data_IF_543146928554
#
_entry.id   IF_543146928554
#
_cell.length_a   1.000
_cell.length_b   1.000
_cell.length_c   1.000
_cell.angle_alpha   90.00
_cell.angle_beta   90.00
_cell.angle_gamma   90.00
#
_symmetry.space_group_name_H-M   'P 1'
#
loop_
_entity.id
_entity.type
_entity.pdbx_description
1 polymer ?
#
# COMPACT_ATOMS: atom_id res chain seq x y z
N UNK A 1 -22.33 -5.37 3.93
CA UNK A 1 -21.77 -4.11 2.70
C UNK A 1 -20.71 -3.21 3.24
N UNK A 2 -19.80 -3.23 2.12
CA UNK A 2 -18.50 -2.20 2.27
C UNK A 2 -18.72 -1.05 1.19
N UNK A 3 -18.25 -0.15 1.81
CA UNK A 3 -18.04 1.09 1.38
C UNK A 3 -16.55 1.20 1.10
N UNK A 4 -16.96 1.64 -0.37
CA UNK A 4 -14.91 2.40 -1.16
C UNK A 4 -15.42 4.01 -1.77
N UNK A 5 -15.16 4.80 -1.24
CA UNK A 5 -15.73 6.15 -1.58
C UNK A 5 -14.06 6.95 -1.00
N UNK A 6 -13.86 8.17 -1.70
CA UNK A 6 -13.05 9.24 -1.52
C UNK A 6 -12.46 9.28 -0.09
N UNK A 7 -10.95 8.93 -0.22
CA UNK A 7 -10.88 8.97 1.24
C UNK A 7 -10.17 10.56 1.60
N UNK A 8 -10.01 11.21 0.85
CA UNK A 8 -9.75 12.82 0.77
C UNK A 8 -10.35 13.68 2.03
N UNK A 9 -10.33 13.62 3.14
CA UNK A 9 -10.76 15.23 3.78
C UNK A 9 -10.57 16.14 2.88
N UNK A 10 -9.53 16.83 2.46
CA UNK A 10 -8.76 17.58 1.78
C UNK A 10 -8.07 17.29 -0.01
N UNK A 11 -8.43 18.03 -0.47
CA UNK A 11 -7.56 17.69 -1.37
C UNK A 11 -7.06 19.08 -2.89
N UNK A 12 -5.72 19.43 -2.93
CA UNK A 12 -4.96 20.45 -3.55
C UNK A 12 -4.03 19.66 -4.72
N UNK A 13 -4.32 19.96 -5.79
CA UNK A 13 -3.30 18.86 -6.96
C UNK A 13 -2.08 20.29 -6.82
N UNK A 14 -1.10 19.39 -7.21
CA UNK A 14 0.54 19.68 -7.52
C UNK A 14 -0.03 20.39 -8.88
N UNK A 15 0.57 21.66 -9.10
CA UNK A 15 0.29 22.78 -10.19
C UNK A 15 1.81 23.91 -10.18
N UNK A 16 2.16 23.53 -11.35
CA UNK A 16 3.33 24.73 -11.49
C UNK A 16 2.83 25.79 -12.45
N UNK A 17 3.20 27.03 -12.27
CA UNK A 17 2.79 28.01 -13.00
C UNK A 17 4.06 29.05 -13.27
N UNK A 18 4.58 28.58 -14.54
CA UNK A 18 5.68 28.50 -15.66
C UNK A 18 6.11 30.24 -15.71
N UNK A 19 4.78 31.31 -15.35
CA UNK A 19 4.85 32.92 -15.63
C UNK A 19 5.51 33.21 -13.98
N UNK A 20 5.06 32.74 -13.08
CA UNK A 20 5.98 33.18 -11.92
C UNK A 20 6.87 32.63 -11.24
N UNK A 21 6.94 31.55 -11.90
CA UNK A 21 8.04 30.35 -11.37
C UNK A 21 7.24 29.83 -9.76
N UNK A 22 5.98 29.93 -9.81
CA UNK A 22 5.19 29.06 -8.20
C UNK A 22 5.01 27.77 -8.90
N UNK A 23 5.66 27.39 -8.00
CA UNK A 23 5.13 25.85 -7.82
C UNK A 23 4.02 25.35 -6.31
N UNK A 24 3.14 25.01 -6.83
CA UNK A 24 1.74 24.34 -5.72
C UNK A 24 1.91 23.47 -4.74
N UNK A 25 2.58 22.69 -4.21
CA UNK A 25 3.05 21.55 -3.61
C UNK A 25 1.20 20.95 -3.22
N UNK A 26 1.41 19.35 -3.91
CA UNK A 26 0.01 18.43 -3.58
C UNK A 26 0.24 18.63 -2.17
N UNK A 27 -1.49 19.11 -1.72
CA UNK A 27 -1.62 19.00 -0.09
C UNK A 27 -3.01 18.23 -0.28
N UNK A 28 -3.17 17.14 0.84
CA UNK A 28 -4.23 16.52 1.07
C UNK A 28 -3.87 15.90 2.16
N UNK A 29 -5.55 15.70 2.79
CA UNK A 29 -5.95 14.77 4.50
C UNK A 29 -6.62 13.73 3.85
N UNK A 30 -5.75 12.52 4.31
CA UNK A 30 -6.21 11.69 4.27
C UNK A 30 -7.44 11.18 5.60
N UNK A 31 -8.54 10.54 5.31
CA UNK A 31 -9.34 10.29 6.45
C UNK A 31 -8.80 8.56 6.27
N UNK A 32 -7.99 8.37 7.63
CA UNK A 32 -7.55 7.20 7.80
C UNK A 32 -8.88 6.03 8.54
N UNK A 33 -10.01 6.69 9.00
CA UNK A 33 -11.21 5.56 8.86
C UNK A 33 -11.96 4.96 7.28
N UNK A 34 -12.04 6.24 6.59
CA UNK A 34 -12.54 5.86 5.23
C UNK A 34 -11.22 5.10 4.48
N UNK A 35 -10.05 5.67 4.92
CA UNK A 35 -8.91 4.93 3.94
C UNK A 35 -8.92 3.01 4.50
N UNK A 36 -9.56 2.66 5.56
CA UNK A 36 -9.42 1.03 6.37
C UNK A 36 -10.80 0.53 5.39
N UNK A 37 -11.46 1.48 5.92
CA UNK A 37 -13.02 0.86 4.69
C UNK A 37 -13.10 0.59 3.06
N UNK A 38 -11.88 1.39 2.84
CA UNK A 38 -11.25 1.10 1.17
C UNK A 38 -10.59 -0.37 1.09
N UNK A 39 -9.52 -0.23 1.95
CA UNK A 39 -8.93 -1.52 2.34
C UNK A 39 -9.76 -3.03 2.61
N UNK A 40 -11.32 -2.70 3.58
CA UNK A 40 -12.15 -3.79 3.93
C UNK A 40 -12.81 -3.87 2.43
N UNK A 41 -13.15 -2.97 2.09
CA UNK A 41 -13.78 -2.95 0.40
C UNK A 41 -13.31 -4.22 0.05
N UNK A 42 -12.13 -3.76 -0.32
CA UNK A 42 -11.11 -4.45 -1.50
C UNK A 42 -10.77 -6.32 -0.78
N UNK A 43 -10.67 -6.29 0.50
CA UNK A 43 -10.52 -7.70 1.20
C UNK A 43 -11.65 -8.26 0.78
N UNK A 44 -12.89 -7.74 1.08
CA UNK A 44 -14.05 -8.31 1.51
C UNK A 44 -14.53 -8.46 -0.12
N UNK A 45 -13.80 -8.66 -1.50
CA UNK A 45 -14.55 -8.33 -2.53
C UNK A 45 -13.43 -9.63 -3.07
N UNK A 46 -12.22 -9.64 -2.48
CA UNK A 46 -11.42 -10.50 -3.19
C UNK A 46 -11.63 -11.95 -1.56
N UNK A 47 -11.97 -12.39 -0.67
CA UNK A 47 -12.55 -13.56 -0.19
C UNK A 47 -14.03 -13.69 0.38
N UNK A 48 -14.69 -12.73 0.03
CA UNK A 48 -16.48 -13.05 0.05
C UNK A 48 -17.18 -12.81 -0.82
N UNK A 49 -18.03 -13.86 -1.21
CA UNK A 49 -18.89 -14.03 -2.04
C UNK A 49 -20.62 -13.08 -1.84
N UNK A 50 -20.83 -12.79 -0.75
CA UNK A 50 -22.35 -12.31 -0.13
C UNK A 50 -21.96 -10.56 0.05
N UNK A 51 -20.73 -9.95 -0.64
CA UNK A 51 -20.24 -8.65 -0.97
C UNK A 51 -21.14 -7.92 -1.64
N UNK A 52 -21.48 -6.71 -1.08
CA UNK A 52 -22.32 -5.48 -1.57
C UNK A 52 -21.24 -4.16 -1.44
N UNK A 53 -20.35 -3.40 -2.60
CA UNK A 53 -20.12 -2.44 -2.11
C UNK A 53 -20.77 -1.19 -2.87
N UNK A 54 -20.73 -0.07 -1.96
CA UNK A 54 -21.37 0.96 -2.17
C UNK A 54 -19.96 1.96 -2.54
N UNK A 55 -19.74 2.39 -3.78
CA UNK A 55 -18.55 3.18 -4.30
C UNK A 55 -19.09 4.45 -4.84
N UNK A 56 -17.99 5.81 -4.57
CA UNK A 56 -18.13 6.86 -5.40
C UNK A 56 -17.41 7.27 -6.63
N UNK A 57 -17.32 7.74 -7.61
CA UNK A 57 -16.57 8.02 -8.57
C UNK A 57 -14.93 7.49 -8.60
N UNK A 58 -14.59 7.39 -6.99
CA UNK A 58 -13.10 6.85 -6.57
C UNK A 58 -12.81 5.34 -7.18
N UNK A 59 -13.94 4.42 -7.72
CA UNK A 59 -13.93 2.96 -7.65
C UNK A 59 -13.11 2.74 -8.77
N UNK A 60 -13.14 3.76 -10.20
CA UNK A 60 -12.28 4.09 -11.18
C UNK A 60 -11.77 4.37 -11.13
N UNK A 61 -10.73 5.16 -10.21
CA UNK A 61 -9.19 5.14 -10.32
C UNK A 61 -8.24 4.05 -10.26
N UNK A 62 -7.49 3.89 -10.68
CA UNK A 62 -6.18 2.84 -10.46
C UNK A 62 -5.92 2.02 -8.78
N UNK A 63 -6.31 1.46 -9.20
CA UNK A 63 -5.20 0.60 -8.12
C UNK A 63 -4.40 -0.43 -8.58
N UNK A 64 -3.83 -1.07 -7.58
CA UNK A 64 -2.59 -2.07 -7.95
C UNK A 64 -3.09 -3.14 -8.73
N UNK A 65 -2.96 -3.98 -9.31
CA UNK A 65 -3.61 -5.50 -10.09
C UNK A 65 -4.27 -6.58 -9.12
N UNK A 66 -5.15 -6.76 -9.32
CA UNK A 66 -5.93 -8.04 -8.39
C UNK A 66 -5.02 -9.07 -8.05
N UNK A 67 -4.02 -9.29 -9.43
CA UNK A 67 -3.47 -10.92 -9.04
C UNK A 67 -2.39 -10.61 -7.87
N UNK A 68 -1.64 -9.33 -7.97
CA UNK A 68 -0.88 -8.99 -7.03
C UNK A 68 -1.02 -8.56 -5.31
N UNK A 69 -2.09 -8.13 -5.65
CA UNK A 69 -2.59 -7.65 -4.05
C UNK A 69 -2.94 -9.35 -3.60
N UNK A 70 -3.63 -10.19 -3.96
CA UNK A 70 -4.22 -11.13 -4.40
C UNK A 70 -2.91 -12.32 -3.39
N UNK A 71 -2.16 -12.22 -4.45
CA UNK A 71 -0.77 -13.17 -4.57
C UNK A 71 0.20 -12.81 -3.82
N UNK A 72 -0.25 -11.52 -2.60
CA UNK A 72 0.61 -11.29 -1.38
C UNK A 72 0.05 -11.44 -0.03
N UNK A 73 -1.21 -12.43 -0.18
CA UNK A 73 -2.58 -12.26 0.93
C UNK A 73 -1.19 -13.17 1.90
N UNK A 74 -1.21 -13.20 3.06
CA UNK A 74 -0.67 -14.04 3.78
C UNK A 74 -1.51 -15.12 4.39
N UNK A 75 -1.80 -15.85 4.42
CA UNK A 75 -2.58 -17.08 5.19
C UNK A 75 -1.80 -17.93 5.96
N UNK A 76 -2.19 -17.81 7.37
CA UNK A 76 -1.28 -18.34 8.88
C UNK A 76 -2.71 -19.03 9.33
N UNK A 77 -2.23 -20.34 9.81
CA UNK A 77 -2.92 -21.11 10.90
C UNK A 77 -2.31 -21.84 11.83
N UNK A 78 -3.39 -22.18 12.79
CA UNK A 78 -2.44 -23.13 14.02
C UNK A 78 -2.50 -24.02 13.85
N UNK A 79 -0.54 -24.74 13.96
CA UNK A 79 0.17 -25.68 13.55
C UNK A 79 0.96 -25.49 12.85
N UNK A 80 1.35 -24.57 11.90
CA UNK A 80 1.78 -23.83 11.07
C UNK A 80 3.54 -24.20 11.65
N UNK A 81 4.05 -24.77 10.29
CA UNK A 81 5.37 -23.98 10.72
C UNK A 81 6.03 -23.30 10.01
N UNK A 82 6.62 -21.78 10.78
CA UNK A 82 6.97 -21.13 9.62
C UNK A 82 7.86 -20.19 10.79
N UNK A 83 9.12 -19.53 10.62
CA UNK A 83 10.07 -19.18 11.07
C UNK A 83 9.83 -17.78 11.76
N UNK A 84 10.26 -17.44 12.99
CA UNK A 84 9.12 -15.69 13.36
C UNK A 84 9.82 -14.65 12.75
N UNK A 85 10.96 -14.90 12.21
CA UNK A 85 12.08 -14.05 11.27
C UNK A 85 11.52 -13.69 10.14
N UNK A 86 11.19 -14.89 9.43
CA UNK A 86 10.57 -14.78 8.24
C UNK A 86 9.09 -14.39 7.97
N UNK A 87 8.56 -14.55 8.85
CA UNK A 87 7.19 -13.97 9.24
C UNK A 87 7.13 -12.38 9.14
N UNK A 88 8.11 -11.73 10.32
CA UNK A 88 8.19 -10.27 9.95
C UNK A 88 8.80 -9.80 8.97
N UNK A 89 9.80 -10.22 7.80
CA UNK A 89 10.10 -10.06 6.57
C UNK A 89 9.03 -9.63 5.86
N UNK A 90 7.90 -10.54 5.77
CA UNK A 90 6.70 -11.12 4.86
C UNK A 90 6.12 -9.68 5.40
N UNK A 91 5.60 -9.48 6.49
CA UNK A 91 4.66 -7.59 7.03
C UNK A 91 6.00 -6.87 6.38
N UNK A 92 7.18 -6.65 6.49
CA UNK A 92 7.76 -5.32 6.23
C UNK A 92 7.48 -5.28 4.35
N UNK A 93 7.52 -6.48 3.84
CA UNK A 93 7.35 -6.66 2.10
C UNK A 93 6.00 -6.51 2.04
N UNK A 94 4.86 -6.62 2.85
CA UNK A 94 3.70 -6.13 2.72
C UNK A 94 2.74 -4.68 2.97
N UNK A 95 4.17 -4.23 3.23
CA UNK A 95 4.16 -2.55 3.54
C UNK A 95 3.71 -2.39 4.97
N UNK A 96 3.92 -3.44 5.44
CA UNK A 96 3.30 -3.31 7.18
C UNK A 96 4.72 -2.24 8.17
N UNK A 97 4.42 -1.50 8.97
CA UNK A 97 5.70 -0.91 9.65
C UNK A 97 5.95 -1.50 11.30
N UNK A 98 7.23 -2.00 11.54
CA UNK A 98 7.08 -2.05 13.21
C UNK A 98 7.24 -0.80 13.58
N UNK A 99 6.70 -1.15 15.08
CA UNK A 99 6.72 -0.24 15.67
C UNK A 99 6.25 -0.58 17.07
N UNK A 100 7.05 -0.58 18.37
CA UNK A 100 6.69 -1.64 19.73
C UNK A 100 6.30 -0.42 20.39
N UNK A 101 6.29 0.67 19.85
CA UNK A 101 5.36 1.67 20.67
C UNK A 101 4.41 1.95 20.67
N UNK A 102 4.29 2.86 19.19
CA UNK A 102 2.74 3.25 19.11
C UNK A 102 2.09 1.91 18.25
N UNK A 103 1.35 1.29 18.84
CA UNK A 103 0.88 0.40 18.21
C UNK A 103 -0.57 0.54 17.58
N UNK A 104 -0.53 0.97 16.19
CA UNK A 104 -1.67 1.38 15.32
C UNK A 104 -1.79 0.64 14.21
N UNK A 105 -2.75 1.05 13.33
CA UNK A 105 -3.21 0.44 11.94
C UNK A 105 -2.07 0.40 10.77
N UNK A 106 -2.05 -0.83 10.88
CA UNK A 106 -0.68 -1.00 9.46
C UNK A 106 1.20 -0.92 10.16
N UNK A 107 0.55 -1.14 11.28
CA UNK A 107 1.53 -1.14 12.33
C UNK A 107 1.80 -3.05 12.63
N UNK A 108 2.74 -3.21 13.09
CA UNK A 108 3.05 -4.55 13.80
C UNK A 108 3.91 -4.52 14.81
N UNK A 109 3.81 -5.63 15.84
CA UNK A 109 5.11 -5.34 16.79
C UNK A 109 5.32 -6.85 17.86
N UNK A 110 6.69 -6.54 18.42
CA UNK A 110 7.18 -7.67 18.89
C UNK A 110 7.66 -8.30 20.13
N UNK A 111 7.13 -8.79 21.09
CA UNK A 111 7.35 -8.91 21.92
C UNK A 111 7.54 -11.00 22.74
N UNK A 112 8.62 -10.80 23.00
CA UNK A 112 9.43 -12.18 22.90
C UNK A 112 8.44 -13.29 21.68
N UNK A 113 8.11 -14.32 21.84
CA UNK A 113 7.26 -15.38 21.23
C UNK A 113 5.87 -14.85 20.26
N UNK A 114 5.50 -13.66 20.23
CA UNK A 114 4.44 -13.33 20.17
C UNK A 114 4.74 -11.58 19.41
N UNK A 115 3.93 -12.18 18.47
CA UNK A 115 3.59 -11.04 17.32
C UNK A 115 2.42 -10.71 17.30
N UNK A 116 2.05 -9.21 16.98
CA UNK A 116 0.89 -8.23 16.89
C UNK A 116 0.54 -7.33 15.73
N UNK A 117 -0.18 -7.24 14.97
CA UNK A 117 -0.82 -6.56 14.09
C UNK A 117 -2.26 -6.30 13.92
N UNK A 118 -1.55 -4.69 13.55
CA UNK A 118 -2.97 -4.43 12.98
C UNK A 118 -3.86 -4.03 11.64
N UNK A 119 -4.19 -4.73 11.32
CA UNK A 119 -4.52 -4.64 9.62
C UNK A 119 -4.71 -3.45 9.48
N UNK A 120 -4.50 -2.75 7.80
CA UNK A 120 -5.29 -1.32 7.68
C UNK A 120 -6.56 -1.58 7.92
N UNK A 121 -7.32 -3.14 7.33
CA UNK A 121 -8.37 -2.68 6.77
C UNK A 121 -9.53 -3.53 8.26
N UNK A 122 -9.03 -3.65 9.46
CA UNK A 122 -9.40 -3.95 10.69
C UNK A 122 -9.39 -2.84 11.74
N UNK A 123 -10.27 -2.88 13.01
CA UNK A 123 -9.95 -1.86 14.01
C UNK A 123 -9.71 -2.96 15.30
N UNK A 124 -9.74 -4.37 15.21
CA UNK A 124 -8.77 -5.19 15.86
C UNK A 124 -7.47 -5.82 15.70
N UNK A 125 -6.99 -5.80 16.60
CA UNK A 125 -5.38 -6.81 16.69
C UNK A 125 -5.55 -8.01 16.32
N UNK A 126 -4.62 -8.55 15.37
CA UNK A 126 -4.42 -10.00 15.07
C UNK A 126 -3.25 -10.46 16.10
N UNK A 127 -2.69 -11.65 17.33
CA UNK A 127 -2.04 -11.66 18.13
C UNK A 127 -1.56 -13.49 17.65
N UNK A 128 -0.29 -13.38 17.13
CA UNK A 128 0.06 -14.50 16.73
C UNK A 128 1.36 -15.19 17.67
N UNK A 129 0.80 -16.13 18.22
CA UNK A 129 2.02 -17.02 19.53
C UNK A 129 2.51 -17.83 19.27
N UNK A 130 3.83 -17.73 19.16
CA UNK A 130 4.94 -18.95 18.89
C UNK A 130 5.28 -20.24 19.43
N UNK A 131 5.35 -21.09 19.25
CA UNK A 131 6.34 -22.25 20.25
C UNK A 131 7.14 -22.58 19.60
N UNK A 132 9.19 -22.22 19.76
CA UNK A 132 9.93 -22.26 18.36
C UNK A 132 9.43 -22.17 17.45
N UNK A 133 8.93 -22.48 16.32
CA UNK A 133 8.60 -22.25 14.59
C UNK A 133 7.43 -22.57 14.77
N UNK A 134 6.75 -22.80 15.34
CA UNK A 134 5.21 -23.61 15.21
C UNK A 134 4.31 -22.17 15.79
N UNK A 135 3.60 -21.89 15.24
CA UNK A 135 1.94 -21.23 15.28
C UNK A 135 1.27 -21.63 16.56
N UNK A 136 1.54 -21.57 17.44
CA UNK A 136 0.64 -22.04 19.07
C UNK A 136 -0.95 -21.64 18.51
N UNK A 137 -1.04 -20.49 18.78
CA UNK A 137 -2.17 -19.77 18.68
C UNK A 137 -2.22 -17.98 17.96
N UNK A 138 -3.38 -18.22 17.49
CA UNK A 138 -4.04 -16.98 16.94
C UNK A 138 -5.38 -16.59 17.65
N UNK A 139 -5.41 -15.39 18.11
CA UNK A 139 -6.60 -14.59 18.83
C UNK A 139 -6.59 -12.77 17.72
N UNK A 140 -7.84 -12.83 17.94
CA UNK A 140 -8.31 -11.45 17.88
C UNK A 140 -8.40 -11.01 19.35
N UNK A 141 -7.60 -9.49 19.72
CA UNK A 141 -7.50 -8.51 20.57
C UNK A 141 -8.34 -7.00 19.93
N UNK A 142 -8.92 -6.34 21.63
CA UNK A 142 -8.83 -5.00 21.49
C UNK A 142 -7.22 -4.47 21.64
N UNK A 143 -6.81 -3.48 20.57
CA UNK A 143 -5.39 -2.85 20.27
C UNK A 143 -5.31 -1.83 21.60
N UNK A 144 -6.16 -1.37 22.47
CA UNK A 144 -5.93 -0.28 22.98
C UNK A 144 -5.56 -1.20 24.64
N UNK A 145 -6.28 -1.75 25.02
CA UNK A 145 -6.88 -3.10 26.02
C UNK A 145 -5.77 -4.18 26.11
N UNK A 146 -5.99 -4.63 25.05
CA UNK A 146 -4.99 -6.26 24.95
C UNK A 146 -5.72 -7.09 25.37
N UNK A 147 -7.04 -6.97 25.21
CA UNK A 147 -8.44 -8.02 26.32
C UNK A 147 -8.44 -8.88 25.06
N UNK A 148 -8.39 -10.08 25.00
CA UNK A 148 -8.66 -11.11 24.24
C UNK A 148 -10.42 -11.35 23.94
N UNK A 149 -10.70 -11.08 22.19
CA UNK A 149 -11.94 -10.76 22.22
C UNK A 149 -12.52 -12.38 21.20
N UNK A 150 -11.19 -13.08 20.59
CA UNK A 150 -11.21 -14.17 20.23
C UNK A 150 -10.81 -14.96 20.12
N UNK A 151 -10.34 -16.65 19.35
CA UNK A 151 -9.68 -17.38 18.78
C UNK A 151 -10.31 -17.02 17.23
N UNK A 152 -9.29 -17.82 16.54
CA UNK A 152 -9.13 -18.19 15.42
C UNK A 152 -8.09 -19.00 14.80
N UNK A 153 -8.58 -20.18 14.36
CA UNK A 153 -7.58 -21.49 13.84
C UNK A 153 -7.01 -20.78 12.62
N UNK A 154 -7.26 -20.30 11.95
CA UNK A 154 -6.79 -19.73 10.87
C UNK A 154 -6.95 -18.11 10.75
N UNK A 155 -5.95 -17.59 9.78
CA UNK A 155 -6.32 -16.20 9.17
C UNK A 155 -6.09 -15.31 8.13
N UNK A 156 -6.37 -14.34 7.13
CA UNK A 156 -6.09 -13.88 6.06
C UNK A 156 -5.53 -12.65 6.50
N UNK A 157 -3.96 -12.19 6.13
CA UNK A 157 -3.56 -10.66 6.30
C UNK A 157 -3.35 -10.48 4.72
N UNK A 158 -4.17 -9.33 4.58
CA UNK A 158 -3.76 -8.35 3.22
C UNK A 158 -2.65 -7.78 3.29
N UNK A 159 -1.67 -7.29 2.13
CA UNK A 159 -1.04 -5.81 2.06
C UNK A 159 -1.82 -4.62 2.95
N UNK A 160 -0.87 -3.88 3.44
CA UNK A 160 -0.96 -2.42 3.70
C UNK A 160 -1.09 -1.56 2.59
N UNK A 161 -1.28 -1.83 1.58
CA UNK A 161 -0.97 -0.89 0.61
C UNK A 161 -1.52 -1.68 -0.96
N UNK A 162 -3.03 -0.91 -1.50
CA UNK A 162 -2.47 -1.49 -3.08
C UNK A 162 -1.67 -1.69 -3.80
N UNK A 163 -0.77 -0.84 -4.00
CA UNK A 163 0.02 -0.72 -4.45
C UNK A 163 1.81 -1.47 -4.14
N UNK A 164 1.90 -2.52 -3.73
CA UNK A 164 2.42 -3.73 -3.57
C UNK A 164 2.99 -4.54 -4.72
N UNK A 165 4.66 -4.22 -4.57
CA UNK A 165 5.17 -4.67 -5.94
C UNK A 165 6.24 -6.00 -5.56
N UNK A 166 6.51 -6.51 -6.40
CA UNK A 166 7.64 -8.03 -6.08
C UNK A 166 8.99 -7.30 -6.41
N UNK A 167 9.75 -7.59 -5.88
CA UNK A 167 11.27 -7.32 -5.86
C UNK A 167 11.56 -7.20 -7.35
N UNK A 168 11.39 -8.32 -8.22
CA UNK A 168 11.81 -7.84 -9.91
C UNK A 168 10.80 -7.34 -10.35
N UNK A 169 9.39 -6.76 -9.90
CA UNK A 169 8.45 -5.69 -10.93
C UNK A 169 9.21 -4.33 -10.17
N UNK A 170 9.50 -4.43 -9.00
CA UNK A 170 9.91 -3.22 -8.50
C UNK A 170 11.30 -2.39 -9.04
N UNK A 171 12.60 -3.43 -9.60
CA UNK A 171 13.09 -3.20 -10.26
C UNK A 171 13.07 -2.89 -11.77
N UNK A 172 11.74 -3.67 -12.58
CA UNK A 172 11.29 -2.79 -13.90
C UNK A 172 11.01 -1.71 -13.49
N UNK A 173 9.93 -1.47 -12.59
CA UNK A 173 9.35 -0.10 -12.68
C UNK A 173 10.47 0.55 -12.15
N UNK A 174 11.25 0.75 -11.41
CA UNK A 174 12.56 1.92 -11.34
C UNK A 174 13.44 2.54 -12.38
N UNK A 175 13.68 1.02 -13.42
CA UNK A 175 14.19 1.31 -14.38
C UNK A 175 13.75 2.19 -15.57
N UNK A 176 12.72 1.44 -15.89
CA UNK A 176 11.39 2.23 -16.95
C UNK A 176 10.98 3.63 -16.72
N UNK A 177 10.83 3.94 -14.87
CA UNK A 177 10.68 5.14 -14.37
C UNK A 177 11.42 6.14 -15.33
N UNK A 178 12.68 5.86 -14.71
CA UNK A 178 14.25 6.49 -14.79
C UNK A 178 14.48 6.82 -16.39
N UNK A 179 14.10 5.75 -17.45
CA UNK A 179 13.93 5.95 -18.86
C UNK A 179 13.10 6.91 -19.31
N UNK A 180 11.60 7.15 -19.00
CA UNK A 180 10.64 7.81 -19.42
C UNK A 180 11.42 9.19 -18.73
N UNK A 181 11.69 9.59 -17.48
CA UNK A 181 12.08 10.47 -17.00
C UNK A 181 13.01 11.42 -18.11
N UNK A 182 14.37 10.72 -18.47
CA UNK A 182 15.32 11.12 -19.83
C UNK A 182 14.64 11.22 -20.47
N UNK A 183 13.56 10.54 -21.39
CA UNK A 183 13.49 11.02 -22.07
C UNK A 183 12.45 12.09 -22.36
N UNK A 184 11.72 12.55 -21.16
CA UNK A 184 10.68 13.37 -20.67
C UNK A 184 11.28 15.01 -20.46
N UNK A 185 12.63 14.97 -20.27
CA UNK A 185 13.20 15.85 -19.77
C UNK A 185 13.95 16.30 -21.11
N UNK A 186 15.04 15.70 -21.56
CA UNK A 186 15.39 16.22 -23.09
C UNK A 186 14.44 16.39 -23.65
N UNK A 187 13.39 16.01 -24.08
CA UNK A 187 12.10 16.37 -24.62
C UNK A 187 11.53 18.42 -24.80
N UNK A 188 11.54 17.82 -22.91
CA UNK A 188 11.17 19.30 -21.80
C UNK A 188 11.91 20.83 -22.51
N UNK A 189 13.49 20.02 -22.52
CA UNK A 189 14.78 20.95 -22.95
C UNK A 189 14.79 21.29 -23.86
N UNK A 190 14.25 20.64 -25.51
CA UNK A 190 14.39 21.14 -26.73
C UNK A 190 13.49 21.68 -26.96
N UNK A 191 12.36 21.94 -26.02
CA UNK A 191 11.18 23.01 -26.84
C UNK A 191 11.27 23.98 -25.36
N UNK A 192 12.71 24.16 -24.92
CA UNK A 192 13.05 25.67 -24.26
C UNK A 192 12.28 25.76 -22.48
N UNK A 193 11.93 24.47 -22.22
CA UNK A 193 11.38 24.46 -20.59
C UNK A 193 12.20 24.00 -19.83
N UNK A 194 13.40 24.38 -19.77
CA UNK A 194 14.52 24.27 -18.80
C UNK A 194 13.98 23.75 -17.69
N UNK A 195 13.33 24.89 -16.44
CA UNK A 195 12.54 24.79 -15.65
C UNK A 195 11.44 23.77 -15.37
N UNK A 196 10.75 23.54 -16.21
CA UNK A 196 10.25 22.22 -16.05
C UNK A 196 11.03 20.78 -15.86
N UNK A 197 11.61 20.94 -16.88
CA UNK A 197 12.85 19.76 -17.09
C UNK A 197 13.39 19.65 -15.71
N UNK A 198 13.76 20.57 -15.02
CA UNK A 198 14.43 20.70 -13.44
C UNK A 198 13.47 20.33 -12.15
N UNK A 199 12.41 20.87 -12.60
CA UNK A 199 11.39 20.63 -11.45
C UNK A 199 10.99 18.85 -11.56
N UNK A 200 10.55 18.62 -12.83
CA UNK A 200 10.10 16.98 -13.11
C UNK A 200 11.40 15.80 -12.77
N UNK A 201 13.04 16.62 -13.24
CA UNK A 201 13.76 15.69 -12.64
C UNK A 201 14.03 15.50 -11.23
N UNK A 202 13.92 16.74 -10.23
CA UNK A 202 13.89 16.87 -8.88
C UNK A 202 13.07 16.00 -8.47
N UNK A 203 11.83 15.96 -8.56
CA UNK A 203 10.65 15.27 -7.98
C UNK A 203 10.77 13.62 -8.43
N UNK A 204 11.05 12.96 -9.82
CA UNK A 204 10.93 12.18 -9.65
C UNK A 204 11.88 11.33 -8.82
N UNK A 205 13.33 11.78 -9.37
CA UNK A 205 14.53 11.62 -9.11
C UNK A 205 14.54 10.98 -7.08
N UNK A 206 13.82 12.03 -6.46
CA UNK A 206 13.23 11.52 -4.96
C UNK A 206 12.48 10.66 -4.88
N UNK A 207 11.33 10.70 -5.68
CA UNK A 207 10.63 9.20 -5.34
C UNK A 207 10.96 8.15 -6.13
N UNK A 208 11.84 7.65 -6.92
CA UNK A 208 12.38 6.62 -7.40
C UNK A 208 13.74 6.48 -5.97
N UNK A 209 14.37 7.37 -4.98
CA UNK A 209 14.71 7.16 -3.69
C UNK A 209 13.63 6.54 -2.93
N UNK A 210 12.57 7.07 -2.85
CA UNK A 210 11.50 6.94 -2.02
C UNK A 210 11.37 5.27 -2.34
N UNK A 211 11.18 4.80 -3.33
CA UNK A 211 10.78 3.72 -4.15
C UNK A 211 11.52 2.37 -3.82
N UNK A 212 12.81 2.85 -4.09
CA UNK A 212 14.25 1.46 -3.69
C UNK A 212 14.79 1.74 -2.13
N UNK A 213 14.37 2.48 -1.34
CA UNK A 213 14.84 2.76 0.19
C UNK A 213 13.59 2.33 1.19
N UNK A 214 12.20 2.37 0.44
CA UNK A 214 10.93 2.44 1.47
C UNK A 214 10.75 1.44 0.71
N UNK A 215 10.20 1.44 -0.73
CA UNK A 215 9.09 0.30 -1.26
C UNK A 215 7.97 1.27 -1.84
N UNK A 216 7.92 2.64 -1.61
CA UNK A 216 6.56 3.47 -1.95
C UNK A 216 7.28 4.94 -1.74
N UNK A 217 6.34 5.36 -2.67
CA UNK A 217 6.32 7.21 -2.37
C UNK A 217 5.25 7.73 -2.39
N UNK A 218 5.19 9.41 -2.37
CA UNK A 218 4.11 9.96 -1.88
C UNK A 218 3.11 10.01 -3.80
N UNK A 219 2.36 9.40 -3.99
CA UNK A 219 1.67 9.82 -5.37
C UNK A 219 1.67 8.40 -6.27
N UNK A 220 2.27 7.22 -5.25
CA UNK A 220 2.69 6.13 -6.53
C UNK A 220 1.67 5.81 -7.17
N UNK A 221 0.34 6.29 -7.23
CA UNK A 221 -0.58 5.64 -8.27
C UNK A 221 0.30 6.36 -9.79
N UNK A 222 0.95 7.27 -9.58
CA UNK A 222 1.71 7.91 -10.89
C UNK A 222 2.46 7.19 -11.97
N UNK A 223 2.88 5.98 -10.75
CA UNK A 223 3.83 5.15 -11.61
C UNK A 223 3.52 3.69 -11.99
N UNK A 224 1.75 3.58 -11.57
CA UNK A 224 1.30 2.91 -11.54
C UNK A 224 1.11 1.53 -13.06
N UNK A 225 1.53 2.12 -14.08
CA UNK A 225 1.54 1.88 -15.91
C UNK A 225 3.00 0.98 -15.09
N UNK A 226 3.85 1.59 -14.55
CA UNK A 226 5.71 0.80 -14.42
C UNK A 226 5.42 -0.34 -13.40
N UNK A 227 4.35 -0.75 -12.97
CA UNK A 227 4.83 -1.56 -11.76
C UNK A 227 3.47 -2.70 -12.32
N UNK A 228 3.00 -2.53 -12.70
CA UNK A 228 1.89 -3.46 -13.79
C UNK A 228 2.47 -3.64 -14.81
N UNK A 229 3.02 -3.37 -15.32
CA UNK A 229 4.02 -3.32 -17.00
C UNK A 229 3.25 -3.14 -18.38
N UNK A 230 1.63 -2.52 -17.99
CA UNK A 230 1.24 -2.11 -18.82
C UNK A 230 1.36 -1.08 -20.18
N UNK A 231 1.62 -1.15 -21.57
CA UNK A 231 1.49 -0.26 -22.37
C UNK A 231 0.71 1.25 -22.01
N UNK A 232 1.56 2.42 -22.42
CA UNK A 232 0.90 3.60 -22.24
C UNK A 232 -0.38 3.55 -22.94
N UNK A 233 -1.10 4.75 -22.29
CA UNK A 233 -2.76 4.57 -22.88
C UNK A 233 -3.72 3.61 -22.31
N UNK A 234 -2.98 2.15 -21.84
CA UNK A 234 -3.89 1.56 -21.32
C UNK A 234 -4.64 2.07 -20.04
N UNK A 235 -5.99 2.07 -20.28
CA UNK A 235 -6.59 2.42 -18.53
C UNK A 235 -5.77 1.28 -17.27
N UNK A 236 -5.51 1.74 -15.85
CA UNK A 236 -5.14 0.99 -14.97
C UNK A 236 -6.06 0.01 -14.53
N UNK A 237 -6.26 -1.20 -13.76
CA UNK A 237 -7.04 -1.66 -12.97
C UNK A 237 -7.79 -0.91 -12.11
N UNK A 238 -9.21 -1.16 -11.86
CA UNK A 238 -9.63 -0.57 -11.06
C UNK A 238 -10.90 -1.30 -10.02
N UNK A 239 -11.23 -0.53 -9.02
CA UNK A 239 -12.47 -1.48 -8.40
C UNK A 239 -13.59 -2.24 -9.03
N UNK A 240 -13.94 -2.26 -10.83
CA UNK A 240 -14.43 -2.90 -11.15
C UNK A 240 -14.03 -3.96 -12.22
N UNK A 241 -12.95 -4.16 -11.78
CA UNK A 241 -11.92 -5.28 -12.55
C UNK A 241 -12.03 -6.89 -11.45
#
# INVERSE_FOLDING_TARGET
>A
VSYFVSYYDYYQPEAYIPQTDTYIEKDSNINDDVERLRHAATANLLTRRDCVVVATVSCIYGLGTPEEYAGRMLFLEEGQQIDRDDLLRTFVAMQYKRNDIAFTRGTFRVRGDTVEIIPVYEELAIRIEFFGDEIDRISTLHPLTGDVIGHQSQVHIFPASHYVAGPQRMERALSTIQQELDQRTAELRKQGKELEAQRLNMRTTYDLEMLTQVGVCSGVENYSRHFDGRAAGTPPHTLLD
#
